data_IF_989402479207
#
_entry.id   IF_989402479207
#
_cell.length_a   1.000
_cell.length_b   1.000
_cell.length_c   1.000
_cell.angle_alpha   90.00
_cell.angle_beta   90.00
_cell.angle_gamma   90.00
#
_symmetry.space_group_name_H-M   'P 1'
#
loop_
_entity.id
_entity.type
_entity.pdbx_description
1 polymer ?
#
# COMPACT_ATOMS: atom_id res chain seq x y z
N UNK A 1 -36.76 20.82 54.11
CA UNK A 1 -34.94 20.98 54.36
C UNK A 1 -34.68 19.44 54.24
N UNK A 2 -34.07 18.91 53.21
CA UNK A 2 -33.13 18.09 53.76
C UNK A 2 -31.80 17.63 52.72
N UNK A 3 -30.96 17.57 52.86
CA UNK A 3 -29.73 17.62 51.98
C UNK A 3 -29.84 16.09 51.69
N UNK A 4 -29.36 16.18 50.07
CA UNK A 4 -28.65 15.23 49.47
C UNK A 4 -27.39 15.19 49.37
N UNK A 5 -26.48 14.64 49.39
CA UNK A 5 -25.58 14.22 49.09
C UNK A 5 -25.09 13.01 48.43
N UNK A 6 -24.69 13.24 47.21
CA UNK A 6 -24.00 12.43 46.18
C UNK A 6 -22.66 12.10 46.64
N UNK A 7 -22.83 10.65 46.65
CA UNK A 7 -21.58 9.76 47.50
C UNK A 7 -20.83 9.61 45.51
N UNK A 8 -20.04 9.87 45.04
CA UNK A 8 -18.69 9.77 44.25
C UNK A 8 -18.61 7.94 44.71
N UNK A 9 -18.72 6.96 44.16
CA UNK A 9 -18.20 5.55 44.31
C UNK A 9 -16.63 5.66 43.44
N UNK A 10 -15.93 6.19 43.56
CA UNK A 10 -14.54 5.66 42.13
C UNK A 10 -14.16 4.09 42.71
N UNK A 11 -14.88 3.35 41.53
CA UNK A 11 -14.44 1.81 41.61
C UNK A 11 -12.75 2.28 40.85
N UNK A 12 -11.79 1.38 41.54
CA UNK A 12 -10.44 1.52 41.35
C UNK A 12 -10.34 0.62 40.29
N UNK A 13 -9.82 1.61 38.77
CA UNK A 13 -9.19 0.33 37.96
C UNK A 13 -7.75 -0.16 38.13
N UNK A 14 -7.92 -1.37 38.32
CA UNK A 14 -6.14 -1.99 38.58
C UNK A 14 -5.28 -1.52 37.13
N UNK A 15 -4.61 -0.81 37.63
CA UNK A 15 -3.42 -0.09 36.52
C UNK A 15 -2.34 -1.74 36.41
N UNK A 16 -3.08 -1.80 35.16
CA UNK A 16 -1.83 -2.67 35.30
C UNK A 16 -0.33 -2.95 34.27
N UNK A 17 0.73 -2.49 34.98
CA UNK A 17 1.76 -2.43 34.55
C UNK A 17 2.16 -4.07 33.45
N UNK A 18 2.11 -3.47 32.08
CA UNK A 18 3.27 -3.91 31.56
C UNK A 18 4.38 -3.83 31.08
N UNK A 19 5.17 -4.50 31.42
CA UNK A 19 6.75 -4.60 32.06
C UNK A 19 7.14 -5.54 30.59
N UNK A 20 8.02 -5.08 29.31
CA UNK A 20 8.52 -5.46 28.50
C UNK A 20 9.79 -5.06 29.00
N UNK A 21 10.48 -7.06 28.61
CA UNK A 21 11.74 -7.81 28.88
C UNK A 21 12.80 -7.83 27.34
N UNK A 22 13.43 -6.77 27.15
CA UNK A 22 14.29 -6.99 26.26
C UNK A 22 15.06 -8.39 26.39
N UNK A 23 15.11 -9.54 25.73
CA UNK A 23 15.81 -10.50 25.94
C UNK A 23 16.42 -10.59 24.00
N UNK A 24 17.36 -11.02 23.96
CA UNK A 24 18.10 -10.99 22.41
C UNK A 24 17.29 -11.88 21.31
N UNK A 25 17.56 -10.79 20.34
CA UNK A 25 17.16 -11.14 18.55
C UNK A 25 15.86 -11.62 18.82
N UNK A 26 14.63 -10.92 18.62
CA UNK A 26 13.44 -10.83 17.91
C UNK A 26 12.65 -12.20 18.98
N UNK A 27 12.65 -11.66 20.50
CA UNK A 27 11.78 -11.83 21.14
C UNK A 27 11.26 -10.73 22.24
N UNK A 28 9.77 -10.50 22.40
CA UNK A 28 9.14 -9.94 23.04
C UNK A 28 8.27 -11.04 23.89
N UNK A 29 8.53 -11.21 25.44
CA UNK A 29 7.61 -12.00 25.91
C UNK A 29 6.73 -11.30 26.53
N UNK A 30 5.56 -11.53 26.13
CA UNK A 30 4.27 -10.63 27.33
C UNK A 30 3.73 -11.30 28.48
N UNK A 31 4.33 -10.96 29.58
CA UNK A 31 4.13 -10.97 30.34
C UNK A 31 2.73 -10.61 31.56
N UNK A 32 1.42 -11.63 31.21
CA UNK A 32 0.73 -10.90 31.87
C UNK A 32 0.53 -11.21 33.19
N UNK A 33 -0.01 -10.79 34.25
CA UNK A 33 0.15 -11.05 35.46
C UNK A 33 -1.28 -11.47 35.71
N UNK A 34 -1.52 -12.57 36.56
CA UNK A 34 -2.79 -13.12 36.84
C UNK A 34 -2.54 -12.98 38.36
N UNK A 35 -3.34 -13.01 39.13
CA UNK A 35 -3.64 -13.22 40.39
C UNK A 35 -4.57 -13.78 40.88
N UNK A 36 -3.92 -15.33 41.20
CA UNK A 36 -4.61 -16.34 42.08
C UNK A 36 -4.42 -16.08 43.40
N UNK A 37 -5.27 -15.95 43.66
CA UNK A 37 -5.96 -15.01 45.24
C UNK A 37 -6.13 -16.18 46.00
N UNK A 38 -4.94 -17.43 46.09
CA UNK A 38 -4.46 -18.10 47.43
C UNK A 38 -3.28 -18.68 47.12
N UNK A 39 -2.43 -18.32 47.95
CA UNK A 39 -0.77 -18.97 48.17
C UNK A 39 0.27 -18.56 47.10
N UNK A 40 0.18 -17.64 47.39
CA UNK A 40 2.22 -17.06 47.01
C UNK A 40 3.26 -17.47 46.53
N UNK A 41 2.68 -18.38 45.52
CA UNK A 41 3.46 -19.02 44.20
C UNK A 41 3.10 -18.08 42.46
N UNK A 42 4.16 -18.12 42.52
CA UNK A 42 4.53 -16.61 41.25
C UNK A 42 4.04 -17.57 39.79
N UNK A 43 3.09 -17.77 39.37
CA UNK A 43 3.13 -18.74 37.91
C UNK A 43 3.22 -17.61 36.80
N UNK A 44 4.05 -17.83 35.96
CA UNK A 44 4.42 -16.86 34.89
C UNK A 44 3.90 -17.78 34.07
N UNK A 45 2.60 -17.51 33.49
CA UNK A 45 2.12 -18.21 32.33
C UNK A 45 3.11 -17.36 30.75
N UNK A 46 4.17 -17.82 30.53
CA UNK A 46 4.86 -16.99 28.90
C UNK A 46 4.09 -18.02 28.15
N UNK A 47 3.32 -17.19 27.17
CA UNK A 47 2.68 -17.15 25.93
C UNK A 47 3.57 -17.21 24.84
N UNK A 48 3.81 -18.36 24.31
CA UNK A 48 4.80 -18.37 22.74
C UNK A 48 3.88 -17.88 21.72
N UNK A 49 3.36 -16.00 21.59
CA UNK A 49 3.02 -15.79 20.45
C UNK A 49 3.90 -15.81 19.48
N UNK A 50 4.18 -16.51 18.86
CA UNK A 50 5.24 -16.86 17.70
C UNK A 50 4.44 -15.61 16.57
N UNK A 51 5.00 -14.08 17.16
CA UNK A 51 5.25 -12.80 16.32
C UNK A 51 5.61 -13.19 15.35
N UNK A 52 4.85 -13.47 14.00
CA UNK A 52 5.43 -13.85 12.65
C UNK A 52 5.82 -12.47 12.31
N UNK A 53 7.23 -12.60 12.15
CA UNK A 53 8.07 -11.48 11.22
C UNK A 53 7.02 -10.84 10.34
N UNK A 54 6.67 -9.37 10.09
CA UNK A 54 5.17 -8.81 9.28
C UNK A 54 5.84 -9.10 7.74
N UNK A 55 5.07 -9.93 7.22
CA UNK A 55 6.05 -10.63 5.75
C UNK A 55 6.17 -9.45 4.86
N UNK A 56 7.03 -9.79 3.68
CA UNK A 56 6.61 -8.51 2.32
C UNK A 56 5.90 -9.19 2.10
N UNK A 57 4.77 -7.79 1.43
CA UNK A 57 3.65 -8.86 0.79
C UNK A 57 4.05 -8.34 -1.15
N UNK A 58 3.70 -9.04 -1.90
CA UNK A 58 3.95 -8.40 -2.92
C UNK A 58 2.73 -7.80 -3.76
N UNK A 59 2.98 -6.98 -4.42
CA UNK A 59 2.01 -5.43 -5.07
C UNK A 59 1.87 -5.91 -6.48
N UNK A 60 2.51 -6.00 -7.35
CA UNK A 60 2.47 -5.89 -8.52
C UNK A 60 3.76 -5.88 -9.18
N UNK A 61 3.47 -5.64 -10.47
CA UNK A 61 5.43 -5.14 -11.56
C UNK A 61 6.02 -3.74 -12.26
N UNK A 62 6.47 -3.73 -12.10
CA UNK A 62 6.48 -2.38 -12.44
C UNK A 62 8.17 -2.54 -13.89
N UNK A 63 7.90 -2.00 -14.75
CA UNK A 63 8.98 -1.66 -16.01
C UNK A 63 10.06 -0.73 -15.43
N UNK A 64 11.39 -0.70 -16.07
CA UNK A 64 12.03 0.18 -15.55
C UNK A 64 13.42 -0.31 -16.56
N UNK A 65 14.85 0.68 -16.81
CA UNK A 65 16.02 0.28 -16.91
C UNK A 65 17.15 -0.29 -15.73
N UNK A 66 18.42 -0.92 -16.22
CA UNK A 66 19.02 -1.55 -15.41
C UNK A 66 19.52 -0.72 -14.64
N UNK A 67 20.00 0.62 -14.69
CA UNK A 67 20.40 1.48 -13.40
C UNK A 67 19.47 1.79 -12.47
N UNK A 68 18.33 2.27 -12.51
CA UNK A 68 17.13 2.33 -12.12
C UNK A 68 16.87 0.90 -11.21
N UNK A 69 16.86 -0.23 -11.47
CA UNK A 69 17.10 -1.27 -10.94
C UNK A 69 17.96 -1.82 -10.32
N UNK A 70 19.04 -1.75 -10.40
CA UNK A 70 20.77 -1.19 -9.49
C UNK A 70 20.28 -0.39 -8.38
N UNK A 71 19.72 0.71 -8.60
CA UNK A 71 19.63 1.34 -7.86
C UNK A 71 18.99 1.00 -6.25
N UNK A 72 17.67 0.69 -6.89
CA UNK A 72 16.62 0.12 -6.06
C UNK A 72 17.40 -1.33 -5.07
N UNK A 73 17.50 -1.94 -5.69
CA UNK A 73 18.39 -3.26 -5.36
C UNK A 73 19.36 -3.63 -4.32
N UNK A 74 20.31 -2.01 -4.56
CA UNK A 74 21.23 -1.95 -3.94
C UNK A 74 20.93 -1.39 -2.37
N UNK A 75 20.10 -0.18 -2.43
CA UNK A 75 19.44 0.48 -1.52
C UNK A 75 18.71 -0.40 -0.76
N UNK A 76 17.76 -1.17 -1.16
CA UNK A 76 16.55 -2.65 -0.68
C UNK A 76 15.12 -1.52 -0.43
N UNK A 77 14.62 -0.46 -1.05
CA UNK A 77 13.65 0.41 -0.89
C UNK A 77 13.87 1.08 -2.11
N UNK A 78 12.52 1.52 -2.81
CA UNK A 78 11.69 1.95 -3.69
C UNK A 78 12.43 3.58 -3.67
N UNK A 79 12.90 4.42 -4.19
CA UNK A 79 13.34 6.01 -4.19
C UNK A 79 13.52 6.68 -5.73
N UNK A 80 13.61 7.99 -6.03
CA UNK A 80 14.09 8.55 -7.05
C UNK A 80 15.73 8.63 -7.14
N UNK A 81 16.19 8.02 -8.57
CA UNK A 81 17.80 7.58 -8.38
C UNK A 81 18.34 8.97 -8.44
N UNK A 82 19.64 9.74 -7.74
CA UNK A 82 19.96 10.83 -7.86
C UNK A 82 20.13 11.01 -9.01
N UNK A 83 20.20 12.68 -9.71
CA UNK A 83 20.98 13.07 -10.77
C UNK A 83 19.62 12.05 -12.06
N UNK A 84 18.39 11.93 -11.62
CA UNK A 84 17.33 11.37 -12.56
C UNK A 84 17.05 12.91 -12.62
N UNK A 85 16.94 13.49 -13.57
CA UNK A 85 16.39 14.69 -14.25
C UNK A 85 15.05 14.26 -15.12
N UNK A 86 13.96 14.26 -14.08
CA UNK A 86 12.90 14.01 -14.28
C UNK A 86 12.20 12.58 -14.43
N UNK A 87 12.37 11.68 -13.19
CA UNK A 87 12.28 10.61 -13.36
C UNK A 87 10.33 10.22 -12.91
N UNK A 88 9.93 10.53 -13.51
CA UNK A 88 8.44 9.85 -13.25
C UNK A 88 8.68 8.69 -13.90
N UNK A 89 7.78 8.10 -13.73
CA UNK A 89 7.68 6.54 -14.56
C UNK A 89 7.16 7.58 -15.68
N UNK A 90 7.65 6.24 -17.37
CA UNK A 90 7.85 7.38 -17.89
C UNK A 90 6.30 6.37 -19.00
N UNK A 91 5.31 5.87 -18.13
CA UNK A 91 3.99 5.75 -18.05
C UNK A 91 3.26 7.43 -17.90
N UNK A 92 2.22 7.69 -18.86
CA UNK A 92 1.49 9.05 -18.76
C UNK A 92 0.25 8.72 -17.19
N UNK A 93 0.93 9.89 -17.08
CA UNK A 93 0.25 9.43 -15.46
C UNK A 93 -0.83 9.91 -15.18
N UNK A 94 -1.86 9.12 -15.83
CA UNK A 94 -3.29 8.97 -16.00
C UNK A 94 -3.38 9.06 -14.66
N UNK A 95 -3.16 8.33 -13.51
CA UNK A 95 -3.12 8.19 -12.07
C UNK A 95 -2.76 9.35 -11.15
N UNK A 96 -2.12 10.07 -12.04
CA UNK A 96 -1.11 11.47 -11.11
C UNK A 96 0.20 10.51 -10.55
N UNK A 97 1.09 12.08 -10.60
CA UNK A 97 2.41 11.15 -9.60
C UNK A 97 2.62 10.27 -8.97
N UNK A 98 3.82 9.64 -9.43
CA UNK A 98 4.49 8.14 -8.73
C UNK A 98 4.94 7.56 -9.33
N UNK A 99 5.04 5.99 -8.72
CA UNK A 99 5.77 4.63 -9.36
C UNK A 99 4.30 4.03 -9.37
N UNK A 100 4.03 3.68 -11.22
CA UNK A 100 3.47 3.07 -11.43
C UNK A 100 3.63 1.36 -11.46
N UNK A 101 2.50 0.64 -11.34
CA UNK A 101 2.14 -0.70 -10.88
C UNK A 101 1.50 -1.25 -11.68
N UNK A 102 1.92 -2.40 -12.44
CA UNK A 102 0.72 -3.52 -12.68
C UNK A 102 0.70 -4.86 -12.56
N UNK A 103 -0.76 -5.59 -12.65
CA UNK A 103 -0.80 -6.63 -12.41
C UNK A 103 0.29 -7.83 -13.62
N UNK A 104 0.14 -7.20 -14.96
CA UNK A 104 0.77 -7.93 -15.95
C UNK A 104 2.29 -7.57 -16.23
N UNK A 105 2.75 -9.13 -16.06
CA UNK A 105 4.53 -8.59 -16.32
C UNK A 105 4.85 -8.16 -17.58
N UNK A 106 3.62 -8.25 -18.55
CA UNK A 106 3.98 -8.21 -20.17
C UNK A 106 3.92 -6.64 -20.20
N UNK A 107 2.39 -5.97 -19.50
CA UNK A 107 2.88 -4.37 -19.54
C UNK A 107 3.65 -3.97 -18.75
N UNK A 108 4.38 -4.04 -17.59
CA UNK A 108 5.96 -3.82 -17.12
C UNK A 108 6.55 -4.61 -18.36
N UNK A 109 7.12 -4.76 -18.80
CA UNK A 109 8.08 -5.32 -19.84
C UNK A 109 7.95 -4.43 -21.11
N UNK A 110 6.97 -4.40 -21.54
CA UNK A 110 6.73 -3.46 -22.36
C UNK A 110 7.02 -1.51 -22.26
N UNK A 111 6.52 -1.33 -20.71
CA UNK A 111 7.05 0.21 -20.03
C UNK A 111 8.90 0.08 -20.00
N UNK A 112 9.38 -1.45 -20.09
CA UNK A 112 10.48 -1.66 -19.60
C UNK A 112 11.54 -1.29 -20.64
N UNK A 113 10.87 -1.73 -21.99
CA UNK A 113 11.53 -1.92 -22.91
C UNK A 113 11.71 0.05 -23.73
N UNK A 114 10.81 0.60 -23.36
CA UNK A 114 10.26 1.75 -23.75
C UNK A 114 11.25 2.85 -22.58
N UNK A 115 11.42 2.33 -21.60
CA UNK A 115 11.99 3.03 -20.39
C UNK A 115 13.87 3.18 -21.16
N UNK A 116 14.20 1.98 -21.24
CA UNK A 116 15.55 1.20 -21.88
C UNK A 116 16.26 2.27 -22.98
N UNK A 117 14.95 2.36 -23.98
CA UNK A 117 15.50 3.38 -25.27
C UNK A 117 15.16 4.35 -24.96
N UNK A 118 14.77 5.17 -24.05
CA UNK A 118 14.82 6.51 -23.41
C UNK A 118 15.96 6.90 -22.80
N UNK A 119 17.14 5.61 -21.88
CA UNK A 119 17.71 5.62 -21.41
C UNK A 119 19.12 5.02 -21.56
N UNK A 120 20.02 5.76 -22.77
CA UNK A 120 20.71 5.21 -23.32
C UNK A 120 21.86 4.36 -22.64
N UNK A 121 22.25 2.97 -22.76
CA UNK A 121 23.10 1.93 -22.12
C UNK A 121 23.13 1.75 -21.10
N UNK A 122 21.18 1.48 -20.81
CA UNK A 122 20.35 0.52 -20.20
C UNK A 122 20.12 -0.33 -20.70
N UNK A 123 19.41 -1.65 -20.14
CA UNK A 123 18.72 -2.63 -20.34
C UNK A 123 17.03 -2.69 -19.81
N UNK A 124 16.52 -3.09 -20.03
CA UNK A 124 15.26 -3.92 -20.06
C UNK A 124 15.16 -4.39 -18.99
N UNK A 125 14.34 -3.74 -17.29
CA UNK A 125 13.99 -4.48 -16.23
C UNK A 125 12.42 -4.59 -16.03
N UNK A 126 11.94 -5.73 -15.73
CA UNK A 126 10.98 -5.69 -14.72
C UNK A 126 10.70 -6.01 -13.29
N UNK A 127 10.10 -5.17 -12.55
CA UNK A 127 11.12 -5.47 -11.11
C UNK A 127 9.27 -6.18 -10.35
N UNK A 128 9.41 -7.13 -9.20
CA UNK A 128 8.23 -7.11 -8.52
C UNK A 128 8.81 -6.61 -7.94
N UNK A 129 7.77 -5.97 -7.11
CA UNK A 129 7.52 -4.26 -5.87
C UNK A 129 6.20 -4.96 -4.92
N UNK A 130 7.49 -5.58 -3.72
CA UNK A 130 6.45 -6.02 -2.51
C UNK A 130 6.44 -4.43 -1.95
N UNK A 131 5.48 -4.56 -1.00
CA UNK A 131 5.47 -4.10 0.45
C UNK A 131 7.03 -4.67 1.30
N UNK A 132 7.19 -3.67 2.27
CA UNK A 132 8.41 -4.34 3.08
C UNK A 132 7.90 -5.08 4.37
N UNK A 133 6.33 -4.56 4.74
CA UNK A 133 5.36 -4.94 5.82
C UNK A 133 4.01 -5.40 5.07
N UNK A 134 3.37 -6.56 5.26
CA UNK A 134 1.96 -6.55 5.06
C UNK A 134 0.93 -5.63 6.05
N UNK A 135 1.25 -5.44 7.33
CA UNK A 135 0.33 -4.69 8.04
C UNK A 135 0.57 -3.40 7.85
N UNK A 136 1.46 -2.63 7.13
CA UNK A 136 1.78 -1.01 6.80
C UNK A 136 0.69 -1.30 5.30
N UNK A 137 1.33 -2.23 4.77
CA UNK A 137 0.70 -2.18 3.25
C UNK A 137 -0.99 -2.53 3.43
N UNK A 138 -1.47 -3.14 4.00
CA UNK A 138 -3.35 -3.60 4.43
C UNK A 138 -3.72 -2.64 5.63
N UNK A 139 -2.95 -1.68 6.41
CA UNK A 139 -3.79 -1.35 7.27
C UNK A 139 -3.38 0.32 7.33
N UNK A 140 -1.99 1.05 7.36
CA UNK A 140 -1.84 1.87 7.44
C UNK A 140 -1.54 2.84 6.12
N UNK A 141 -1.49 2.17 4.89
CA UNK A 141 -1.30 2.85 3.41
C UNK A 141 -2.30 2.74 3.00
N UNK A 142 -3.06 3.77 2.62
CA UNK A 142 -4.32 4.36 2.26
C UNK A 142 -4.49 3.70 0.86
N UNK A 143 -5.65 3.10 0.57
CA UNK A 143 -5.94 2.94 -0.81
C UNK A 143 -7.28 3.28 -1.81
N UNK A 144 -7.28 3.62 -2.75
CA UNK A 144 -8.81 4.14 -3.55
C UNK A 144 -8.42 3.41 -4.94
N UNK A 145 -10.23 2.72 -4.86
CA UNK A 145 -9.59 2.45 -6.65
C UNK A 145 -10.50 3.69 -7.46
N UNK A 146 -9.43 4.38 -8.31
CA UNK A 146 -10.20 5.35 -9.33
C UNK A 146 -11.10 5.10 -10.49
N UNK A 147 -12.00 5.22 -10.38
CA UNK A 147 -12.78 4.38 -11.58
C UNK A 147 -12.77 5.84 -13.05
N UNK A 148 -13.01 5.27 -14.10
CA UNK A 148 -12.19 5.87 -15.71
C UNK A 148 -13.44 7.52 -15.16
N UNK A 149 -14.54 7.44 -14.79
CA UNK A 149 -15.30 8.41 -15.26
C UNK A 149 -16.70 8.28 -13.47
N UNK A 150 -16.51 9.56 -12.83
CA UNK A 150 -17.46 9.73 -12.13
C UNK A 150 -18.65 10.86 -12.55
N UNK A 151 -20.05 10.22 -12.56
CA UNK A 151 -20.90 11.07 -13.34
C UNK A 151 -20.77 11.75 -14.31
N UNK A 152 -20.00 11.21 -15.08
CA UNK A 152 -19.96 11.86 -16.72
C UNK A 152 -18.12 12.31 -16.64
N UNK A 153 -17.37 13.00 -15.56
CA UNK A 153 -16.63 13.26 -15.46
C UNK A 153 -15.24 12.08 -15.43
N UNK A 154 -14.40 12.43 -16.14
CA UNK A 154 -13.42 11.32 -16.12
C UNK A 154 -12.03 11.96 -15.21
N UNK A 155 -11.91 10.84 -14.47
CA UNK A 155 -10.92 10.92 -13.36
C UNK A 155 -9.12 10.58 -13.72
N UNK A 156 -9.25 9.44 -14.76
CA UNK A 156 -8.06 9.25 -15.50
C UNK A 156 -7.62 9.71 -16.75
N UNK A 157 -6.65 10.10 -16.49
CA UNK A 157 -5.89 11.15 -17.78
C UNK A 157 -4.87 11.65 -17.83
N UNK A 158 -3.86 12.14 -19.01
CA UNK A 158 -2.87 12.95 -18.68
C UNK A 158 -2.93 13.87 -19.69
N UNK A 159 -1.85 15.02 -19.34
CA UNK A 159 -1.65 15.83 -20.53
C UNK A 159 -0.24 16.38 -20.49
N UNK A 160 0.28 16.40 -21.37
CA UNK A 160 1.57 17.06 -21.88
C UNK A 160 1.10 19.32 -21.07
N UNK A 161 -0.28 19.47 -21.30
CA UNK A 161 -0.81 20.98 -20.71
C UNK A 161 -1.23 20.87 -19.40
N UNK A 162 0.08 21.52 -18.38
CA UNK A 162 -0.34 21.78 -17.45
C UNK A 162 -1.32 22.04 -16.47
N UNK A 163 -2.28 22.76 -17.29
CA UNK A 163 -3.74 22.66 -16.85
C UNK A 163 -4.21 22.17 -17.07
N UNK A 164 -4.38 21.20 -18.25
CA UNK A 164 -5.39 19.79 -18.04
C UNK A 164 -5.15 19.05 -16.82
N UNK A 165 -3.50 18.82 -16.71
CA UNK A 165 -2.97 17.78 -15.88
C UNK A 165 -3.49 18.45 -14.52
N UNK A 166 -3.41 19.63 -14.08
CA UNK A 166 -4.05 19.81 -12.76
C UNK A 166 -5.15 19.56 -13.07
N UNK A 167 -6.08 19.50 -13.43
CA UNK A 167 -7.41 19.84 -13.63
C UNK A 167 -7.44 18.00 -13.23
N UNK A 168 -6.90 16.86 -13.78
CA UNK A 168 -7.02 15.90 -13.41
C UNK A 168 -6.75 15.55 -12.13
N UNK A 169 -5.50 15.85 -11.72
CA UNK A 169 -5.42 15.79 -10.24
C UNK A 169 -6.45 16.45 -9.73
N UNK A 170 -6.76 17.55 -9.68
CA UNK A 170 -7.47 18.28 -9.03
C UNK A 170 -9.35 17.51 -8.51
N UNK A 171 -9.50 16.69 -9.52
CA UNK A 171 -10.73 16.07 -9.82
C UNK A 171 -10.37 14.33 -9.14
N UNK A 172 -8.95 13.81 -8.97
CA UNK A 172 -9.13 12.95 -8.83
C UNK A 172 -8.81 12.48 -6.96
N UNK A 173 -8.46 14.14 -6.66
CA UNK A 173 -8.05 14.95 -5.49
C UNK A 173 -9.47 14.67 -4.46
N UNK A 174 -10.88 15.78 -5.29
CA UNK A 174 -11.75 15.46 -4.87
C UNK A 174 -12.72 14.22 -4.67
N UNK A 175 -12.35 13.65 -5.65
CA UNK A 175 -13.04 12.35 -5.50
C UNK A 175 -12.51 11.57 -4.44
N UNK A 176 -11.23 11.54 -3.89
CA UNK A 176 -10.50 10.62 -2.92
C UNK A 176 -10.99 11.31 -1.20
N UNK A 177 -10.92 12.53 -1.23
CA UNK A 177 -11.77 13.26 -0.44
C UNK A 177 -12.68 12.51 -0.08
N UNK A 178 -13.92 12.35 -1.27
CA UNK A 178 -15.06 11.92 -0.94
C UNK A 178 -15.65 10.20 -0.43
N UNK A 179 -14.45 9.27 -1.14
CA UNK A 179 -14.55 8.16 -0.96
C UNK A 179 -13.84 7.85 0.29
N UNK A 180 -12.86 8.65 0.80
CA UNK A 180 -12.06 8.47 1.99
C UNK A 180 -11.77 9.49 2.65
N UNK A 181 -12.67 10.21 3.04
CA UNK A 181 -12.55 10.76 4.19
C UNK A 181 -11.05 11.14 4.96
N UNK A 182 -10.42 12.49 5.29
CA UNK A 182 -9.42 12.39 6.31
C UNK A 182 -8.54 11.82 5.67
N UNK A 183 -7.94 11.31 4.19
CA UNK A 183 -6.65 10.75 3.92
C UNK A 183 -6.10 12.21 2.58
N UNK A 184 -5.14 12.19 2.79
CA UNK A 184 -4.18 13.10 1.92
C UNK A 184 -3.82 12.30 0.45
N UNK A 185 -4.08 12.98 -0.43
CA UNK A 185 -4.05 12.20 -1.66
C UNK A 185 -2.70 12.09 -2.14
N UNK A 186 -1.72 12.79 -1.68
CA UNK A 186 -0.51 12.59 -2.14
C UNK A 186 0.19 11.52 -1.30
N UNK A 187 -0.19 10.90 -0.31
CA UNK A 187 0.02 9.72 0.18
C UNK A 187 -0.81 8.70 0.31
N UNK A 188 -1.97 8.47 -0.81
CA UNK A 188 -3.37 7.51 -1.14
C UNK A 188 -2.16 6.71 -2.24
N UNK A 189 -2.27 5.86 -2.18
CA UNK A 189 -2.11 4.78 -3.13
C UNK A 189 -2.84 4.62 -4.19
N UNK A 190 -3.09 5.06 -5.28
CA UNK A 190 -4.77 4.71 -6.35
C UNK A 190 -4.38 3.45 -7.23
N UNK A 191 -5.66 2.71 -7.61
CA UNK A 191 -5.53 2.15 -8.10
C UNK A 191 -6.70 2.06 -9.34
N UNK A 192 -6.54 1.29 -10.79
CA UNK A 192 -7.32 1.82 -11.73
C UNK A 192 -7.31 0.34 -12.76
N UNK A 193 -8.70 0.14 -13.78
CA UNK A 193 -7.85 -0.28 -14.84
C UNK A 193 -7.01 0.04 -15.39
N UNK A 194 -6.19 -0.36 -15.83
CA UNK A 194 -5.35 -0.24 -17.21
C UNK A 194 -5.57 -0.55 -18.59
N UNK A 195 -6.26 -2.07 -18.54
CA UNK A 195 -7.17 -2.39 -19.64
C UNK A 195 -8.58 -2.75 -19.66
N UNK A 196 -9.45 -2.27 -19.58
CA UNK A 196 -10.77 -2.83 -19.67
C UNK A 196 -11.08 -4.39 -20.52
N UNK A 197 -10.72 -4.58 -21.57
CA UNK A 197 -10.94 -5.78 -22.15
C UNK A 197 -9.90 -6.81 -21.39
N UNK A 198 -9.07 -6.76 -21.35
CA UNK A 198 -8.19 -7.51 -20.87
C UNK A 198 -7.96 -7.64 -19.13
N UNK A 199 -8.81 -6.99 -18.73
CA UNK A 199 -8.98 -6.93 -17.27
C UNK A 199 -8.10 -6.21 -15.98
N UNK A 200 -6.92 -5.72 -16.88
CA UNK A 200 -5.47 -6.04 -16.46
C UNK A 200 -5.56 -4.54 -15.39
N UNK A 201 -5.14 -4.34 -14.49
CA UNK A 201 -5.16 -3.04 -13.66
C UNK A 201 -3.86 -2.42 -13.55
N UNK A 202 -3.64 -1.23 -13.02
CA UNK A 202 -2.99 -0.37 -12.72
C UNK A 202 -3.14 0.23 -11.01
N UNK A 203 -1.41 0.13 -10.83
CA UNK A 203 -1.49 1.61 -9.39
C UNK A 203 -0.64 2.22 -9.80
N UNK A 204 -0.64 3.67 -8.76
CA UNK A 204 0.59 4.28 -8.78
C UNK A 204 0.22 4.69 -7.29
N UNK A 205 1.95 4.21 -6.36
CA UNK A 205 3.13 4.68 -5.51
C UNK A 205 3.22 5.70 -5.53
N UNK A 206 2.45 6.63 -4.63
CA UNK A 206 2.93 8.33 -4.70
C UNK A 206 4.27 8.62 -4.05
N UNK A 207 5.12 9.23 -4.76
CA UNK A 207 6.47 9.39 -4.02
C UNK A 207 6.50 9.22 -2.59
N UNK A 208 5.81 10.31 -1.85
CA UNK A 208 5.70 9.75 -0.32
C UNK A 208 5.83 8.63 0.18
N UNK A 209 5.32 7.89 -0.67
CA UNK A 209 5.05 6.44 -0.04
C UNK A 209 5.93 5.15 -0.53
N UNK A 210 7.14 5.22 -1.36
CA UNK A 210 7.68 4.30 -1.71
C UNK A 210 8.82 4.24 -1.34
N UNK A 211 9.27 4.71 -0.31
CA UNK A 211 9.84 4.10 0.99
C UNK A 211 9.56 2.84 1.37
N UNK A 212 8.38 2.52 1.31
CA UNK A 212 7.86 1.55 2.19
C UNK A 212 8.16 0.25 1.25
N UNK A 213 7.95 0.64 0.23
CA UNK A 213 8.39 -0.57 -0.66
C UNK A 213 9.86 -0.94 -1.04
N UNK A 214 9.82 -2.23 -1.45
CA UNK A 214 11.01 -2.99 -2.29
C UNK A 214 11.27 -3.54 -3.95
N UNK A 215 12.00 -3.42 -4.87
CA UNK A 215 12.02 -3.67 -5.59
C UNK A 215 12.90 -5.06 -5.88
N UNK A 216 12.62 -6.37 -6.13
CA UNK A 216 13.51 -7.17 -6.78
C UNK A 216 13.26 -7.69 -8.29
N UNK A 217 14.53 -7.44 -8.94
CA UNK A 217 14.53 -6.94 -10.89
C UNK A 217 15.07 -7.91 -11.42
N UNK A 218 14.53 -8.23 -12.57
CA UNK A 218 15.45 -9.32 -13.10
C UNK A 218 14.70 -9.16 -15.20
N UNK A 219 15.39 -9.81 -15.57
CA UNK A 219 15.33 -9.78 -17.01
C UNK A 219 14.41 -10.29 -17.08
N UNK A 220 13.23 -9.94 -18.12
CA UNK A 220 11.63 -10.94 -17.82
C UNK A 220 11.46 -11.53 -19.67
N UNK A 221 12.09 -12.86 -19.71
CA UNK A 221 11.82 -13.33 -21.15
C UNK A 221 11.11 -13.18 -21.70
N UNK A 222 9.88 -12.63 -20.65
CA UNK A 222 8.27 -13.59 -21.15
C UNK A 222 7.56 -14.58 -20.48
N UNK A 223 8.61 -15.49 -19.61
CA UNK A 223 7.62 -16.49 -19.23
C UNK A 223 8.34 -17.13 -18.12
N UNK A 224 9.50 -16.53 -17.59
CA UNK A 224 9.80 -17.23 -16.20
C UNK A 224 9.57 -15.85 -15.14
N UNK A 225 8.64 -16.24 -13.77
CA UNK A 225 8.35 -15.22 -13.21
C UNK A 225 9.02 -15.46 -11.93
N UNK A 226 9.98 -14.78 -10.94
CA UNK A 226 10.28 -14.96 -9.57
C UNK A 226 9.49 -16.56 -9.28
N UNK A 227 10.03 -16.75 -7.84
CA UNK A 227 9.14 -17.68 -6.54
C UNK A 227 8.26 -16.47 -6.03
N UNK A 228 7.52 -16.88 -5.45
CA UNK A 228 5.84 -16.20 -4.99
C UNK A 228 5.70 -14.93 -5.92
N UNK A 229 5.90 -14.64 -6.95
CA UNK A 229 5.18 -14.14 -8.43
C UNK A 229 4.46 -14.75 -8.97
N UNK A 230 4.55 -15.76 -8.93
CA UNK A 230 3.67 -17.19 -9.97
C UNK A 230 2.53 -17.33 -9.27
N UNK A 231 1.36 -17.06 -9.72
CA UNK A 231 0.27 -16.74 -8.96
C UNK A 231 -0.23 -15.74 -8.11
N UNK A 232 0.38 -14.86 -8.24
CA UNK A 232 -0.17 -13.35 -7.97
C UNK A 232 -0.82 -12.87 -9.08
N UNK A 233 -2.12 -12.71 -8.84
CA UNK A 233 -3.00 -14.12 -9.60
C UNK A 233 -2.92 -13.26 -11.04
N UNK A 234 -3.85 -14.35 -11.84
CA UNK A 234 -5.12 -13.59 -12.76
C UNK A 234 -6.04 -12.45 -12.20
N UNK A 235 -5.46 -11.96 -10.97
CA UNK A 235 -6.44 -10.92 -9.96
C UNK A 235 -6.21 -9.99 -10.91
N UNK A 236 -7.35 -9.24 -11.39
CA UNK A 236 -7.78 -8.23 -11.70
C UNK A 236 -7.60 -7.72 -9.90
N UNK A 237 -6.80 -6.09 -9.72
CA UNK A 237 -7.15 -5.16 -9.37
C UNK A 237 -8.34 -5.13 -8.69
N UNK A 238 -9.45 -5.81 -9.11
CA UNK A 238 -11.36 -5.91 -9.34
C UNK A 238 -11.51 -6.87 -8.62
N UNK A 239 -10.59 -7.59 -8.27
CA UNK A 239 -10.70 -8.73 -7.06
C UNK A 239 -11.36 -8.05 -5.97
N UNK A 240 -12.84 -8.65 -5.70
CA UNK A 240 -13.38 -8.27 -4.25
C UNK A 240 -12.66 -8.46 -3.17
N UNK A 241 -12.34 -9.88 -3.02
CA UNK A 241 -11.42 -10.62 -2.10
C UNK A 241 -10.05 -9.72 -1.81
N UNK A 242 -9.63 -9.06 -2.95
CA UNK A 242 -8.45 -8.55 -2.82
C UNK A 242 -8.54 -6.95 -2.61
N UNK A 243 -9.72 -6.81 -2.93
CA UNK A 243 -9.99 -4.87 -2.52
C UNK A 243 -10.51 -5.18 -1.04
N UNK A 244 -11.02 -6.23 -0.56
CA UNK A 244 -11.12 -6.31 1.03
C UNK A 244 -10.19 -6.86 1.56
N UNK A 245 -9.00 -7.13 1.66
CA UNK A 245 -7.72 -7.87 2.63
C UNK A 245 -7.17 -6.53 2.18
N UNK A 246 -6.94 -5.68 1.24
CA UNK A 246 -5.51 -4.53 0.91
C UNK A 246 -6.81 -3.49 1.50
N UNK A 247 -7.70 -3.47 2.38
CA UNK A 247 -8.98 -2.55 2.32
C UNK A 247 -8.61 -0.80 1.34
N UNK A 248 -8.81 -1.62 -0.05
CA UNK A 248 -9.00 -0.82 -1.33
C UNK A 248 -10.67 0.20 -1.02
N UNK A 249 -10.71 1.34 -0.62
CA UNK A 249 -11.85 1.99 -1.07
C UNK A 249 -12.52 1.90 -2.58
N UNK A 250 -14.13 1.05 -2.46
CA UNK A 250 -14.42 1.15 -3.58
C UNK A 250 -15.07 2.34 -4.57
N UNK A 251 -15.21 1.74 -5.57
CA UNK A 251 -15.07 2.72 -7.24
C UNK A 251 -16.35 3.59 -6.97
N UNK A 252 -17.03 3.15 -6.02
CA UNK A 252 -18.71 3.64 -6.48
C UNK A 252 -18.84 4.50 -5.13
N UNK A 253 -19.44 5.90 -5.38
CA UNK A 253 -19.88 6.60 -4.08
C UNK A 253 -20.94 6.53 -3.38
N UNK A 254 -21.92 5.63 -4.28
CA UNK A 254 -23.07 5.22 -3.25
C UNK A 254 -22.90 4.11 -2.48
N UNK A 255 -21.78 3.11 -2.82
CA UNK A 255 -21.38 2.37 -1.86
C UNK A 255 -20.35 2.96 -0.87
N UNK A 256 -19.63 3.59 -1.33
CA UNK A 256 -18.94 4.23 -0.37
C UNK A 256 -19.35 4.83 0.71
N UNK A 257 -20.80 5.85 0.64
CA UNK A 257 -21.77 6.67 1.19
C UNK A 257 -22.42 5.43 2.32
N UNK A 258 -22.56 4.45 1.76
CA UNK A 258 -23.10 3.18 2.72
C UNK A 258 -22.35 2.56 3.84
N UNK A 259 -21.08 2.58 3.42
CA UNK A 259 -20.13 1.80 3.89
C UNK A 259 -19.49 2.84 5.11
N UNK A 260 -19.22 4.21 4.64
CA UNK A 260 -18.89 5.06 5.60
C UNK A 260 -20.23 5.35 6.96
N UNK A 261 -21.29 5.27 6.40
CA UNK A 261 -22.54 4.80 7.40
C UNK A 261 -22.63 4.10 8.60
N UNK A 262 -21.61 3.33 8.63
CA UNK A 262 -21.83 1.92 9.03
C UNK A 262 -20.77 1.63 9.88
N UNK A 263 -19.47 3.17 9.98
CA UNK A 263 -18.56 2.84 11.35
C UNK A 263 -18.47 4.37 11.52
N UNK A 264 -18.97 3.93 13.12
CA UNK A 264 -19.60 5.33 13.78
C UNK A 264 -18.78 6.36 13.79
#
# INVERSE_FOLDING_TARGET
MFKLALAFVFTASVLQRVVAHPVGEGRTDLAIRKSDGNNGLEVWEVRDEKIEADAAEFIGFHGTNSKTAKFWMDQGYISKPPGSGGGGSGADAELGPGLYVTDDPQIALAFANNNAQVNPGTTPKVCAISSRSSDNWRIAIKKVFIPEKQTGIDLIGDSANAAIKQKYENRRTKYINLVRPGVQASTTVRFSLFDRTRKTGQLVLPDLTTQFFSANCFTFDGHTLPDGTSGFPDFSYNSQTLRQRWDISAEDLAKARTATAAYP
#
